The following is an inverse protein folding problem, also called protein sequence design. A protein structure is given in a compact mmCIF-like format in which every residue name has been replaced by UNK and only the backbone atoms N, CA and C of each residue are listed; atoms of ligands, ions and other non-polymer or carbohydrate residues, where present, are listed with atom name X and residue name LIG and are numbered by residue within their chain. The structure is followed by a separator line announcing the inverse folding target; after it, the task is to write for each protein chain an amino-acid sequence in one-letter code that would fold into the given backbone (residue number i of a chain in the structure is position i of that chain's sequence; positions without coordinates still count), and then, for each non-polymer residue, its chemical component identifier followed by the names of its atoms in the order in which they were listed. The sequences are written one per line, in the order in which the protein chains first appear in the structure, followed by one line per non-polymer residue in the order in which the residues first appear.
data_IF_783777835870
#
_entry.id   IF_783777835870
#
_cell.length_a   1.000
_cell.length_b   1.000
_cell.length_c   1.000
_cell.angle_alpha   90.00
_cell.angle_beta   90.00
_cell.angle_gamma   90.00
#
_symmetry.space_group_name_H-M   'P 1'
#
loop_
_entity.id
_entity.type
_entity.pdbx_description
1 polymer ?
#
# COMPACT_ATOMS: atom_id res chain seq x y z
N UNK A 1 29.62 -0.19 23.93
CA UNK A 1 30.04 -0.84 25.05
C UNK A 1 29.96 -2.78 24.70
N UNK A 2 31.24 -3.28 24.53
CA UNK A 2 30.73 -4.78 24.47
C UNK A 2 30.71 -5.20 26.50
N UNK A 3 29.46 -6.31 26.23
CA UNK A 3 29.27 -6.61 27.57
C UNK A 3 29.81 -7.79 26.95
N UNK A 4 31.08 -7.97 27.11
CA UNK A 4 31.48 -9.10 27.40
C UNK A 4 30.82 -9.96 28.77
N UNK A 5 30.03 -10.55 28.96
CA UNK A 5 30.29 -11.69 30.63
C UNK A 5 30.83 -12.45 30.21
N UNK A 6 31.82 -11.57 30.91
CA UNK A 6 32.46 -13.39 31.56
C UNK A 6 31.97 -14.05 32.46
N UNK A 7 31.26 -14.92 32.11
CA UNK A 7 30.94 -16.48 32.86
C UNK A 7 32.19 -16.78 33.02
N UNK A 8 32.68 -16.30 34.24
CA UNK A 8 33.59 -16.65 35.60
C UNK A 8 32.43 -17.65 36.73
N UNK A 9 32.01 -18.53 36.56
CA UNK A 9 31.41 -19.48 37.32
C UNK A 9 32.36 -20.21 37.90
N UNK A 10 33.23 -19.52 38.83
CA UNK A 10 34.43 -20.74 39.67
C UNK A 10 33.30 -21.57 40.68
N UNK A 11 32.54 -22.47 39.88
CA UNK A 11 32.43 -23.74 40.49
C UNK A 11 33.25 -24.86 40.71
N UNK A 12 33.88 -25.15 41.71
CA UNK A 12 34.94 -26.05 41.75
C UNK A 12 33.95 -27.27 42.78
N UNK A 13 33.61 -27.81 41.44
CA UNK A 13 32.83 -28.77 42.01
C UNK A 13 33.71 -29.85 41.69
N UNK A 14 34.24 -30.78 42.73
CA UNK A 14 35.24 -32.00 42.11
C UNK A 14 33.99 -32.69 41.59
N UNK A 15 34.18 -33.54 40.34
CA UNK A 15 33.05 -34.14 39.41
C UNK A 15 33.95 -35.03 38.84
N UNK A 16 33.75 -36.84 38.70
CA UNK A 16 35.01 -37.80 37.84
C UNK A 16 35.15 -37.24 36.52
N UNK A 17 36.35 -37.35 36.24
CA UNK A 17 37.03 -37.20 34.97
C UNK A 17 36.73 -38.39 34.12
N UNK A 18 35.18 -38.56 33.92
CA UNK A 18 35.00 -40.03 32.99
C UNK A 18 34.75 -39.12 32.04
N UNK A 19 35.69 -39.77 31.08
CA UNK A 19 35.60 -39.48 29.00
C UNK A 19 34.76 -40.14 28.62
N UNK A 20 33.65 -40.13 27.80
CA UNK A 20 32.85 -40.97 27.30
C UNK A 20 33.26 -40.43 25.32
N UNK A 21 33.76 -41.19 24.46
CA UNK A 21 33.38 -41.09 23.23
C UNK A 21 32.61 -41.95 22.56
N UNK A 22 31.67 -41.48 22.04
CA UNK A 22 30.41 -41.84 20.89
C UNK A 22 31.06 -42.16 19.55
N UNK A 23 30.11 -43.26 19.19
CA UNK A 23 30.85 -43.29 17.56
C UNK A 23 30.41 -42.38 16.86
N UNK A 24 29.58 -41.41 16.88
CA UNK A 24 29.33 -40.06 16.11
C UNK A 24 30.39 -39.19 16.25
N UNK A 25 31.48 -39.56 17.20
CA UNK A 25 32.72 -38.72 17.09
C UNK A 25 32.18 -37.35 18.11
N UNK A 26 31.53 -37.40 19.34
CA UNK A 26 31.36 -36.59 20.20
C UNK A 26 31.79 -37.00 21.43
N UNK A 27 32.00 -36.38 22.27
CA UNK A 27 32.92 -36.61 23.43
C UNK A 27 32.01 -35.87 24.41
N UNK A 28 31.99 -36.82 25.79
CA UNK A 28 30.89 -35.84 27.41
C UNK A 28 32.40 -36.26 28.34
N UNK A 29 32.48 -35.30 29.29
CA UNK A 29 33.21 -35.68 30.11
C UNK A 29 32.19 -34.74 31.00
N UNK A 30 32.52 -36.13 32.52
CA UNK A 30 31.95 -35.70 33.72
C UNK A 30 31.08 -36.98 34.52
N UNK A 31 29.88 -36.50 35.43
CA UNK A 31 29.73 -38.16 35.94
C UNK A 31 28.59 -39.51 34.81
N UNK A 32 29.15 -40.20 35.36
CA UNK A 32 28.53 -41.21 34.52
C UNK A 32 27.87 -42.51 35.15
N UNK A 33 26.75 -42.81 35.15
CA UNK A 33 25.67 -44.12 36.03
C UNK A 33 25.40 -45.01 34.55
N UNK A 34 25.68 -46.07 34.93
CA UNK A 34 25.77 -47.45 34.06
C UNK A 34 25.58 -47.15 32.86
N UNK A 35 27.02 -46.47 32.71
CA UNK A 35 28.30 -46.05 31.30
C UNK A 35 27.21 -44.98 30.67
N UNK A 36 26.35 -44.67 31.19
CA UNK A 36 25.55 -43.45 30.43
C UNK A 36 26.00 -42.56 31.04
N UNK A 37 25.63 -40.89 30.57
CA UNK A 37 26.18 -39.64 31.16
C UNK A 37 25.17 -39.46 32.15
N UNK A 38 25.11 -39.02 32.83
CA UNK A 38 24.81 -38.62 34.28
C UNK A 38 24.74 -37.26 34.87
N UNK A 39 24.48 -36.97 35.82
CA UNK A 39 24.58 -35.57 36.89
C UNK A 39 25.27 -34.45 36.12
N UNK A 40 26.29 -33.99 36.09
CA UNK A 40 26.35 -32.81 35.57
C UNK A 40 27.88 -33.25 34.72
N UNK A 41 27.75 -32.67 33.71
CA UNK A 41 29.01 -32.72 32.19
C UNK A 41 28.54 -31.74 31.09
N UNK A 42 29.78 -31.87 30.38
CA UNK A 42 30.10 -31.31 29.15
C UNK A 42 30.13 -32.43 28.24
N UNK A 43 29.38 -31.90 27.25
CA UNK A 43 29.25 -32.77 25.67
C UNK A 43 29.94 -32.03 24.72
N UNK A 44 30.76 -31.93 23.69
CA UNK A 44 31.26 -31.97 22.81
C UNK A 44 31.14 -32.36 21.53
N UNK A 45 30.19 -31.97 20.84
CA UNK A 45 29.86 -32.99 19.20
C UNK A 45 30.39 -32.88 18.34
N UNK A 46 30.65 -33.67 17.54
CA UNK A 46 31.66 -33.81 16.50
C UNK A 46 31.54 -32.28 15.37
N UNK A 47 30.23 -31.63 15.87
CA UNK A 47 30.04 -30.49 14.98
C UNK A 47 29.92 -29.26 15.24
N UNK A 48 30.93 -29.41 16.19
CA UNK A 48 31.30 -28.07 17.58
C UNK A 48 30.32 -27.11 18.15
N UNK A 49 29.46 -27.86 18.50
CA UNK A 49 28.20 -27.69 19.72
C UNK A 49 28.65 -28.14 20.81
N UNK A 50 28.73 -27.25 21.86
CA UNK A 50 29.17 -27.50 23.03
C UNK A 50 27.70 -27.49 24.01
N UNK A 51 27.59 -28.67 25.07
CA UNK A 51 26.32 -28.46 25.91
C UNK A 51 27.25 -28.69 27.15
N UNK A 52 27.13 -27.76 28.47
CA UNK A 52 27.47 -27.74 29.56
C UNK A 52 26.48 -27.77 30.56
N UNK A 53 25.97 -28.52 30.98
CA UNK A 53 25.07 -28.75 32.27
C UNK A 53 24.46 -30.25 33.02
N UNK A 54 23.26 -30.55 32.99
CA UNK A 54 22.69 -31.56 33.41
C UNK A 54 22.16 -33.17 32.63
N UNK A 55 22.87 -34.40 33.48
CA UNK A 55 22.33 -35.07 32.03
C UNK A 55 21.51 -36.38 32.93
N UNK A 56 20.49 -36.80 32.41
CA UNK A 56 19.86 -37.82 33.07
C UNK A 56 20.01 -39.04 31.59
N UNK A 57 20.34 -40.75 32.37
CA UNK A 57 20.50 -41.12 31.29
C UNK A 57 20.72 -40.95 29.65
N UNK A 58 21.82 -40.61 29.93
CA UNK A 58 22.26 -40.20 28.26
C UNK A 58 21.91 -38.96 27.37
N UNK A 59 20.36 -38.22 28.32
CA UNK A 59 20.29 -37.36 27.40
C UNK A 59 20.74 -35.76 28.16
N UNK A 60 19.83 -34.84 27.52
CA UNK A 60 20.45 -33.53 28.19
C UNK A 60 18.99 -33.25 28.80
N UNK A 61 19.20 -32.90 30.26
CA UNK A 61 18.07 -32.62 30.98
C UNK A 61 18.33 -31.70 31.67
N UNK A 62 17.36 -31.02 32.72
CA UNK A 62 17.72 -30.19 33.69
C UNK A 62 18.20 -28.99 33.49
N UNK A 63 18.75 -28.37 34.29
CA UNK A 63 19.76 -26.90 33.60
C UNK A 63 21.06 -27.03 32.64
N UNK A 64 21.14 -26.16 32.03
CA UNK A 64 22.10 -26.23 31.06
C UNK A 64 22.60 -25.03 30.02
N UNK A 65 23.63 -24.90 29.67
CA UNK A 65 23.93 -23.75 28.91
C UNK A 65 24.29 -24.69 27.67
N UNK A 66 23.98 -24.12 26.54
CA UNK A 66 24.19 -24.83 25.23
C UNK A 66 25.29 -23.77 24.06
N UNK A 67 26.03 -23.61 23.68
CA UNK A 67 26.56 -23.02 22.81
C UNK A 67 26.75 -23.69 21.11
N UNK A 68 25.63 -23.33 20.62
CA UNK A 68 25.82 -23.83 19.07
C UNK A 68 26.45 -23.15 18.12
N UNK A 69 27.21 -24.25 17.30
CA UNK A 69 27.58 -24.24 15.97
C UNK A 69 28.16 -22.63 14.99
N UNK A 70 26.95 -22.43 15.17
CA UNK A 70 26.84 -20.69 14.89
C UNK A 70 27.30 -19.51 15.56
N UNK A 71 27.61 -19.98 17.06
CA UNK A 71 28.07 -19.00 18.06
C UNK A 71 26.64 -18.41 18.62
N UNK A 72 25.24 -18.97 18.28
CA UNK A 72 24.07 -18.86 19.27
C UNK A 72 24.43 -19.65 20.62
N UNK A 73 23.80 -18.93 22.07
CA UNK A 73 24.12 -19.60 23.18
C UNK A 73 22.64 -19.45 23.74
N UNK A 74 22.10 -20.75 23.86
CA UNK A 74 20.84 -21.27 25.23
C UNK A 74 21.15 -21.28 26.46
N UNK A 75 20.86 -20.49 27.43
CA UNK A 75 20.87 -20.65 29.04
C UNK A 75 19.20 -21.09 29.43
N UNK A 76 19.09 -22.59 29.75
CA UNK A 76 18.01 -23.08 30.57
C UNK A 76 17.41 -24.11 30.61
N UNK A 77 16.53 -24.70 30.83
CA UNK A 77 16.02 -25.91 30.90
C UNK A 77 15.75 -26.85 29.89
N UNK A 78 16.71 -28.63 30.17
CA UNK A 78 16.57 -29.33 29.12
C UNK A 78 15.62 -30.24 29.07
N UNK A 79 14.59 -31.04 28.55
CA UNK A 79 13.71 -32.10 28.74
C UNK A 79 14.47 -33.11 27.62
N UNK A 80 14.75 -34.30 27.58
CA UNK A 80 15.57 -35.77 26.56
C UNK A 80 15.96 -34.71 25.80
N UNK A 81 17.09 -33.85 26.07
CA UNK A 81 17.43 -33.15 24.48
C UNK A 81 17.20 -32.16 24.31
N UNK A 82 15.61 -31.81 24.62
CA UNK A 82 15.35 -30.38 23.57
C UNK A 82 15.40 -29.68 24.59
N UNK A 83 15.51 -28.32 24.38
CA UNK A 83 15.24 -27.05 24.95
C UNK A 83 13.63 -27.15 25.34
N UNK A 84 13.57 -26.82 27.06
CA UNK A 84 12.30 -26.98 27.26
C UNK A 84 12.08 -25.99 28.37
N UNK A 85 10.40 -25.59 29.06
CA UNK A 85 10.32 -24.71 29.94
C UNK A 85 10.81 -23.25 30.04
N UNK A 86 11.18 -22.64 31.32
CA UNK A 86 12.22 -21.19 31.11
C UNK A 86 13.67 -21.25 30.39
N UNK A 87 13.87 -20.11 29.74
CA UNK A 87 15.09 -20.25 28.99
C UNK A 87 15.17 -19.38 28.25
N UNK A 88 16.94 -18.64 27.95
CA UNK A 88 17.38 -17.21 27.29
C UNK A 88 18.08 -18.68 25.39
N UNK A 89 17.58 -17.40 24.84
CA UNK A 89 18.73 -17.37 23.65
C UNK A 89 18.91 -16.46 22.91
N UNK A 90 20.49 -16.68 22.91
CA UNK A 90 20.83 -15.41 22.05
C UNK A 90 21.14 -15.94 20.88
N UNK A 91 20.91 -15.51 19.72
CA UNK A 91 21.07 -15.65 18.38
C UNK A 91 22.39 -14.87 18.26
N UNK A 92 22.92 -15.64 17.03
CA UNK A 92 24.05 -14.85 16.08
C UNK A 92 23.79 -13.59 15.41
N UNK A 93 23.16 -13.45 15.34
CA UNK A 93 22.63 -12.46 14.12
C UNK A 93 22.23 -11.08 15.22
N UNK A 94 22.23 -11.44 16.55
CA UNK A 94 21.98 -10.40 17.52
C UNK A 94 20.35 -10.26 18.43
N UNK A 95 19.77 -11.51 17.96
CA UNK A 95 18.74 -11.09 18.15
C UNK A 95 18.26 -11.96 19.42
N UNK A 96 17.14 -11.98 20.22
CA UNK A 96 17.23 -12.44 21.61
C UNK A 96 15.43 -12.90 21.92
N UNK A 97 15.65 -13.97 22.60
CA UNK A 97 14.54 -14.67 23.10
C UNK A 97 14.68 -15.16 24.57
N UNK A 98 13.62 -14.85 25.57
CA UNK A 98 13.71 -15.35 26.95
C UNK A 98 12.12 -15.41 26.97
N UNK A 99 12.17 -16.57 27.32
CA UNK A 99 10.47 -17.22 28.34
C UNK A 99 10.99 -18.79 27.55
N UNK A 100 9.54 -19.36 27.64
CA UNK A 100 9.06 -20.77 27.69
C UNK A 100 9.37 -21.38 26.04
N UNK A 101 10.16 -22.54 26.43
CA UNK A 101 10.33 -23.57 25.40
C UNK A 101 9.63 -24.87 25.56
N UNK A 102 9.29 -25.45 24.22
CA UNK A 102 8.75 -26.60 24.05
C UNK A 102 9.31 -27.49 22.92
N UNK A 103 9.93 -28.52 23.06
CA UNK A 103 10.43 -29.39 22.07
C UNK A 103 11.19 -28.11 21.00
N UNK A 104 12.44 -27.71 21.65
CA UNK A 104 13.27 -26.79 20.33
C UNK A 104 12.73 -25.50 19.92
N UNK A 105 10.92 -24.91 20.49
CA UNK A 105 10.41 -24.52 20.08
C UNK A 105 10.38 -23.19 21.05
N UNK A 106 10.27 -21.90 20.14
CA UNK A 106 9.20 -20.81 21.32
C UNK A 106 8.41 -21.27 21.37
N UNK A 107 7.47 -21.37 22.99
CA UNK A 107 6.51 -21.83 23.35
C UNK A 107 5.99 -20.19 24.28
N UNK A 108 4.33 -20.87 24.73
CA UNK A 108 4.26 -19.94 26.23
C UNK A 108 4.51 -18.88 25.90
N UNK A 109 4.66 -18.29 26.96
CA UNK A 109 5.26 -16.66 27.50
C UNK A 109 6.62 -16.66 27.14
N UNK A 110 6.80 -15.28 26.44
CA UNK A 110 8.22 -14.67 26.21
C UNK A 110 8.38 -13.16 25.88
N UNK A 111 9.43 -13.05 25.36
CA UNK A 111 9.97 -11.61 25.22
C UNK A 111 11.11 -11.97 23.83
N UNK A 112 10.51 -11.44 22.52
CA UNK A 112 11.50 -11.56 21.75
C UNK A 112 12.13 -10.45 21.77
N UNK A 113 13.58 -10.11 21.49
CA UNK A 113 14.20 -8.40 20.77
C UNK A 113 14.97 -8.99 20.01
N UNK A 114 14.40 -7.58 18.66
CA UNK A 114 15.29 -7.86 17.73
C UNK A 114 16.38 -7.46 17.34
N UNK A 115 17.44 -6.97 16.96
CA UNK A 115 18.48 -6.27 17.29
C UNK A 115 18.13 -5.10 16.68
N UNK A 116 17.40 -4.67 15.81
CA UNK A 116 16.56 -3.16 15.81
C UNK A 116 16.56 -2.64 16.74
N UNK A 117 16.08 -3.47 17.61
CA UNK A 117 15.53 -2.84 19.17
C UNK A 117 14.21 -2.84 19.09
N UNK A 118 12.98 -3.35 18.11
CA UNK A 118 11.82 -3.65 18.04
C UNK A 118 11.85 -4.92 19.24
N UNK A 119 10.99 -5.41 19.90
CA UNK A 119 10.60 -5.78 21.07
C UNK A 119 8.96 -6.40 21.24
N UNK A 120 9.08 -7.94 21.11
CA UNK A 120 7.60 -8.40 20.88
C UNK A 120 7.95 -8.99 22.31
N UNK A 121 6.75 -8.89 23.25
CA UNK A 121 6.07 -9.93 24.99
C UNK A 121 4.67 -10.29 24.48
N UNK A 122 4.80 -11.47 24.78
CA UNK A 122 3.02 -12.28 24.28
C UNK A 122 2.94 -13.70 24.14
N UNK A 123 2.35 -14.50 23.59
CA UNK A 123 2.26 -15.39 23.47
C UNK A 123 3.17 -16.23 22.25
N UNK A 124 3.63 -17.16 22.35
CA UNK A 124 4.29 -17.78 21.29
C UNK A 124 3.64 -19.85 21.08
N UNK A 125 3.21 -19.76 19.91
CA UNK A 125 3.00 -21.50 19.60
C UNK A 125 4.37 -21.49 18.36
N UNK A 126 4.61 -22.93 18.19
CA UNK A 126 5.98 -23.39 17.42
C UNK A 126 6.62 -22.49 17.01
N UNK A 127 7.32 -21.28 17.59
CA UNK A 127 7.77 -20.10 17.38
C UNK A 127 7.37 -19.20 16.65
N UNK A 128 6.06 -18.88 16.45
CA UNK A 128 5.17 -17.81 15.96
C UNK A 128 4.09 -17.19 16.87
N UNK A 129 4.46 -16.12 16.95
CA UNK A 129 3.50 -15.25 17.63
C UNK A 129 2.14 -15.50 17.72
N UNK A 130 1.34 -15.52 19.11
CA UNK A 130 -0.04 -16.32 19.21
C UNK A 130 -0.39 -15.75 19.82
N UNK A 131 -1.75 -16.06 20.26
CA UNK A 131 -2.99 -15.21 21.28
C UNK A 131 -2.73 -13.88 21.99
N UNK A 132 -2.30 -13.29 23.32
CA UNK A 132 -2.61 -12.14 23.29
C UNK A 132 -0.60 -11.72 23.04
N UNK A 133 -0.41 -10.20 22.75
CA UNK A 133 0.93 -9.88 22.68
C UNK A 133 1.02 -8.06 22.29
N UNK A 134 2.21 -7.88 22.77
CA UNK A 134 2.57 -6.30 22.33
C UNK A 134 3.71 -6.32 21.94
N UNK A 135 3.54 -5.72 20.05
CA UNK A 135 4.85 -5.03 19.42
C UNK A 135 5.56 -3.41 19.73
N UNK A 136 6.33 -3.50 20.11
CA UNK A 136 6.85 -1.78 20.48
C UNK A 136 8.26 -1.85 19.38
N UNK A 137 8.25 -1.15 18.61
CA UNK A 137 9.36 -0.75 17.78
C UNK A 137 9.34 1.29 17.74
N UNK A 138 10.10 1.97 17.29
CA UNK A 138 10.36 3.13 17.22
C UNK A 138 9.02 4.05 16.12
N UNK A 139 8.36 4.52 17.48
CA UNK A 139 7.22 5.39 17.05
C UNK A 139 5.98 4.26 16.92
N UNK A 140 5.92 2.78 16.70
CA UNK A 140 5.04 2.19 16.73
C UNK A 140 4.86 0.96 17.57
N UNK A 141 3.37 1.06 17.96
CA UNK A 141 2.96 -0.22 18.63
C UNK A 141 1.69 -0.77 18.64
N UNK A 142 2.15 -2.48 18.48
CA UNK A 142 0.52 -2.82 18.14
C UNK A 142 0.37 -4.06 19.85
N UNK A 143 -0.87 -3.49 20.60
CA UNK A 143 -1.22 -4.60 21.46
C UNK A 143 -2.88 -5.32 21.19
N UNK A 144 -2.51 -6.47 20.83
CA UNK A 144 -3.74 -6.98 20.50
C UNK A 144 -3.85 -8.96 20.57
N UNK A 145 -4.21 -9.13 19.65
CA UNK A 145 -4.67 -10.82 19.94
C UNK A 145 -3.18 -10.86 18.22
N UNK A 146 -3.12 -12.55 18.12
CA UNK A 146 -2.16 -12.86 17.11
C UNK A 146 -2.26 -14.13 17.13
N UNK A 147 -2.08 -14.47 15.62
CA UNK A 147 -2.55 -15.98 15.10
C UNK A 147 -1.31 -16.02 13.78
N UNK A 148 -0.70 -16.99 14.01
CA UNK A 148 0.56 -17.74 13.35
C UNK A 148 1.21 -16.78 12.86
N UNK A 149 1.52 -15.82 13.51
CA UNK A 149 2.18 -14.32 13.30
C UNK A 149 1.97 -13.39 12.79
N UNK A 150 0.73 -13.45 12.89
CA UNK A 150 -0.26 -11.84 12.34
C UNK A 150 -0.78 -11.66 12.99
N UNK A 151 -1.33 -10.69 13.08
CA UNK A 151 -2.67 -9.84 13.68
C UNK A 151 -4.03 -10.34 13.35
N UNK A 152 -4.41 -10.20 14.45
CA UNK A 152 -6.08 -11.16 14.16
C UNK A 152 -6.92 -10.59 15.21
N UNK A 153 -7.98 -10.78 15.61
CA UNK A 153 -8.90 -10.46 16.46
C UNK A 153 -8.92 -9.27 17.06
N UNK A 154 -8.55 -8.89 18.32
CA UNK A 154 -8.64 -7.49 18.25
C UNK A 154 -7.35 -6.70 19.12
N UNK A 155 -7.11 -5.78 18.82
CA UNK A 155 -5.66 -5.04 18.83
C UNK A 155 -6.23 -3.68 18.79
N UNK A 156 -5.11 -2.76 19.99
CA UNK A 156 -4.58 -1.30 19.40
C UNK A 156 -3.38 -1.16 18.81
N UNK A 157 -3.19 -0.33 17.64
CA UNK A 157 -2.06 0.03 17.03
C UNK A 157 -1.92 1.19 17.08
N UNK A 158 -0.69 1.94 17.53
CA UNK A 158 -0.67 3.67 17.62
C UNK A 158 0.90 3.30 16.09
N UNK A 159 0.31 4.69 15.24
CA UNK A 159 1.25 4.59 14.19
C UNK A 159 2.20 5.56 14.78
N UNK A 160 3.58 5.69 13.70
CA UNK A 160 4.72 6.44 13.60
C UNK A 160 4.05 8.02 13.65
N UNK A 161 3.34 8.26 13.17
CA UNK A 161 2.35 9.92 12.78
C UNK A 161 1.73 9.92 14.55
N UNK A 162 1.47 9.21 15.62
CA UNK A 162 0.79 9.41 17.02
C UNK A 162 -1.04 8.67 16.82
N UNK A 163 -1.11 8.43 15.39
CA UNK A 163 -2.38 8.25 14.73
C UNK A 163 -2.78 6.63 15.87
N UNK A 164 -4.06 6.42 16.12
CA UNK A 164 -4.53 5.19 16.61
C UNK A 164 -5.38 4.63 15.91
N UNK A 165 -5.45 3.22 16.03
CA UNK A 165 -6.70 2.60 15.90
C UNK A 165 -6.63 1.25 16.76
N UNK A 166 -8.07 1.20 17.44
CA UNK A 166 -8.40 0.34 18.24
C UNK A 166 -9.38 -0.25 17.92
N UNK A 167 -9.53 -1.93 17.52
CA UNK A 167 -10.50 -2.45 16.30
C UNK A 167 -10.11 -4.05 15.67
N UNK A 168 -10.57 -4.48 15.36
CA UNK A 168 -10.68 -5.64 14.80
C UNK A 168 -9.46 -5.76 13.70
N UNK A 169 -8.85 -6.55 13.69
CA UNK A 169 -7.66 -7.49 12.74
C UNK A 169 -8.14 -8.23 11.92
N UNK A 170 -7.43 -8.63 10.97
CA UNK A 170 -7.36 -10.25 10.05
C UNK A 170 -6.46 -9.59 9.12
N UNK A 171 -4.94 -10.53 9.28
CA UNK A 171 -4.16 -10.95 8.51
C UNK A 171 -3.43 -9.81 8.15
N UNK A 172 -2.71 -9.13 9.66
CA UNK A 172 -2.27 -7.90 9.61
C UNK A 172 -2.56 -6.38 9.00
N UNK A 173 -4.21 -6.54 8.45
CA UNK A 173 -5.15 -5.83 7.89
C UNK A 173 -6.22 -5.22 8.89
N UNK A 174 -6.15 -4.00 9.28
CA UNK A 174 -7.49 -3.20 9.84
C UNK A 174 -8.72 -3.98 9.18
N UNK A 175 -9.79 -4.76 9.93
CA UNK A 175 -11.10 -5.61 9.52
C UNK A 175 -12.25 -5.52 10.45
N UNK A 176 -13.39 -5.27 9.82
CA UNK A 176 -14.56 -5.68 10.78
C UNK A 176 -14.78 -4.09 11.58
N UNK A 177 -15.27 -4.22 12.68
CA UNK A 177 -15.58 -3.15 13.18
C UNK A 177 -14.25 -2.44 14.27
N UNK A 178 -14.34 -1.00 13.91
CA UNK A 178 -12.93 -0.31 14.90
C UNK A 178 -13.36 1.15 14.82
N UNK A 179 -12.30 1.92 15.72
CA UNK A 179 -12.10 3.24 16.06
C UNK A 179 -10.91 3.30 15.72
N UNK A 180 -11.02 4.57 14.95
CA UNK A 180 -9.61 5.20 14.21
C UNK A 180 -9.70 6.69 14.37
N UNK A 181 -8.50 7.15 15.34
CA UNK A 181 -7.92 7.97 15.80
C UNK A 181 -6.95 9.04 15.06
N UNK A 182 -7.27 10.02 14.30
CA UNK A 182 -6.28 10.51 13.58
C UNK A 182 -6.19 12.18 13.96
N UNK A 183 -5.14 11.83 14.76
CA UNK A 183 -4.40 13.22 15.69
C UNK A 183 -4.04 14.53 15.60
N UNK A 184 -3.51 14.47 13.72
CA UNK A 184 -2.96 15.67 13.49
C UNK A 184 -4.32 16.40 13.28
N UNK A 185 -5.50 15.53 12.26
CA UNK A 185 -6.84 16.07 11.93
C UNK A 185 -7.50 16.66 12.84
N UNK A 186 -7.33 15.75 13.77
CA UNK A 186 -8.59 16.31 15.06
C UNK A 186 -9.73 15.40 15.03
N UNK A 187 -9.81 13.87 13.61
CA UNK A 187 -10.57 13.59 13.45
C UNK A 187 -10.67 11.96 13.98
N UNK A 188 -12.06 11.77 14.51
CA UNK A 188 -12.52 9.89 14.76
C UNK A 188 -13.65 9.43 13.84
N UNK A 189 -12.86 8.17 13.60
CA UNK A 189 -13.81 7.50 13.11
C UNK A 189 -14.36 6.13 13.48
N UNK A 190 -15.28 5.92 14.06
CA UNK A 190 -16.16 4.71 14.14
C UNK A 190 -17.19 3.73 13.21
N UNK A 191 -16.59 2.74 12.80
CA UNK A 191 -17.11 2.04 12.04
C UNK A 191 -16.44 0.77 11.26
N UNK A 192 -16.74 -0.16 10.05
CA UNK A 192 -16.84 -0.86 9.59
C UNK A 192 -15.40 -0.78 8.71
N UNK A 193 -14.35 -1.64 8.66
CA UNK A 193 -13.02 -1.92 7.74
C UNK A 193 -13.21 -2.94 7.05
N UNK A 194 -12.48 -3.03 5.56
CA UNK A 194 -12.31 -3.89 4.92
C UNK A 194 -10.62 -3.73 4.27
N UNK A 195 -10.04 -4.82 4.34
CA UNK A 195 -8.50 -5.17 4.22
C UNK A 195 -7.79 -3.60 3.92
N UNK A 196 -8.12 -2.68 5.71
CA UNK A 196 -6.97 -1.75 5.81
C UNK A 196 -7.84 -0.51 5.37
N UNK A 197 -9.45 -0.96 4.82
CA UNK A 197 -9.77 0.67 3.78
C UNK A 197 -11.35 0.70 4.99
N UNK A 198 -11.70 2.09 5.13
CA UNK A 198 -12.88 2.61 5.80
C UNK A 198 -14.20 1.58 4.42
N UNK A 199 -15.01 0.99 5.37
CA UNK A 199 -16.28 0.24 3.99
C UNK A 199 -17.38 0.26 5.40
N UNK A 200 -18.32 0.34 4.11
CA UNK A 200 -19.66 0.09 5.13
C UNK A 200 -20.12 1.42 6.71
N UNK A 201 -20.98 0.76 7.09
CA UNK A 201 -21.67 1.82 8.23
C UNK A 201 -20.34 2.51 9.10
N UNK A 202 -20.75 3.73 9.45
CA UNK A 202 -19.28 4.52 10.52
C UNK A 202 -19.91 5.85 10.55
N UNK A 203 -19.42 6.30 11.71
CA UNK A 203 -19.50 7.72 12.46
C UNK A 203 -18.03 8.38 12.00
N UNK A 204 -18.00 9.75 11.45
CA UNK A 204 -17.03 10.53 11.77
C UNK A 204 -17.47 11.34 12.87
N UNK A 205 -16.57 11.60 13.66
CA UNK A 205 -16.58 12.43 15.03
C UNK A 205 -15.61 13.90 14.50
N UNK A 206 -16.43 15.37 14.82
CA UNK A 206 -15.36 16.17 14.35
C UNK A 206 -15.12 16.64 15.52
N UNK A 207 -14.01 17.72 15.58
CA UNK A 207 -13.29 18.62 16.53
C UNK A 207 -14.65 19.61 17.38
N UNK A 208 -15.74 20.15 16.74
CA UNK A 208 -16.59 21.08 16.77
C UNK A 208 -17.60 20.20 17.91
N UNK A 209 -17.36 18.58 17.94
CA UNK A 209 -18.39 17.87 18.55
C UNK A 209 -19.60 17.18 17.95
N UNK A 210 -19.80 17.68 16.52
CA UNK A 210 -20.58 17.56 15.30
C UNK A 210 -20.07 16.01 15.05
N UNK A 211 -21.24 15.17 14.32
CA UNK A 211 -20.72 13.73 14.27
C UNK A 211 -21.50 13.60 12.28
N UNK A 212 -21.10 13.18 11.34
CA UNK A 212 -21.21 12.45 10.10
C UNK A 212 -21.44 10.79 10.33
N UNK A 213 -22.53 10.40 10.02
CA UNK A 213 -23.16 9.05 9.91
C UNK A 213 -23.59 8.95 8.39
N UNK A 214 -22.95 7.28 8.27
CA UNK A 214 -23.20 6.76 6.59
C UNK A 214 -22.53 5.64 6.25
N UNK A 215 -23.09 5.62 5.11
CA UNK A 215 -22.36 4.06 4.25
C UNK A 215 -21.15 4.71 3.61
N UNK A 216 -19.85 4.02 3.66
CA UNK A 216 -18.27 4.06 2.97
C UNK A 216 -17.85 3.61 2.26
N UNK A 217 -18.12 4.06 0.74
CA UNK A 217 -17.41 5.92 0.53
C UNK A 217 -18.35 6.70 -0.09
N UNK A 218 -19.73 5.82 0.07
CA UNK A 218 -20.59 6.68 -1.01
C UNK A 218 -21.19 7.95 -0.52
N UNK A 219 -21.06 8.05 0.87
CA UNK A 219 -21.70 9.40 1.87
C UNK A 219 -20.38 9.92 2.28
N UNK A 220 -19.33 9.56 1.76
CA UNK A 220 -18.79 10.99 1.61
C UNK A 220 -18.81 12.04 0.65
N UNK A 221 -19.47 11.09 -0.62
CA UNK A 221 -19.24 12.64 -1.61
C UNK A 221 -20.81 13.98 -0.88
N UNK A 222 -21.25 13.88 -0.22
CA UNK A 222 -21.97 14.89 0.04
C UNK A 222 -21.17 15.83 1.48
N UNK A 223 -19.95 15.13 2.11
CA UNK A 223 -19.11 16.00 3.03
C UNK A 223 -19.01 17.61 2.41
N UNK A 224 -19.40 18.35 3.40
CA UNK A 224 -19.15 19.97 2.83
C UNK A 224 -17.25 20.08 3.14
N UNK A 225 -16.96 20.98 2.73
CA UNK A 225 -15.29 21.38 3.11
C UNK A 225 -14.70 21.17 3.86
N UNK A 226 -15.22 22.18 4.77
CA UNK A 226 -14.55 22.20 6.72
C UNK A 226 -14.76 20.87 6.71
N UNK A 227 -15.05 19.64 6.28
CA UNK A 227 -14.52 18.62 6.86
C UNK A 227 -13.87 17.61 6.28
N UNK A 228 -13.98 17.92 4.62
CA UNK A 228 -12.89 17.46 3.70
C UNK A 228 -11.35 18.30 4.40
N UNK A 229 -11.22 19.47 4.72
CA UNK A 229 -10.22 19.86 5.14
C UNK A 229 -9.18 19.36 6.07
N UNK A 230 -10.20 18.56 6.93
CA UNK A 230 -9.65 17.95 7.96
C UNK A 230 -8.95 16.35 7.47
N UNK A 231 -10.36 15.93 6.69
CA UNK A 231 -9.42 14.60 6.07
C UNK A 231 -8.36 14.83 4.99
N UNK A 232 -8.21 15.91 4.02
CA UNK A 232 -7.00 15.78 4.33
C UNK A 232 -5.13 16.05 4.78
N UNK A 233 -5.71 16.22 6.01
CA UNK A 233 -4.87 15.79 7.04
C UNK A 233 -4.46 15.03 7.71
N UNK A 234 -5.45 13.86 7.20
CA UNK A 234 -5.26 12.23 7.84
C UNK A 234 -4.24 11.65 6.93
N UNK A 235 -2.79 10.68 7.94
CA UNK A 235 -2.35 9.79 7.38
C UNK A 235 -2.67 8.65 6.36
N UNK A 236 -3.85 8.69 6.65
CA UNK A 236 -4.74 7.68 5.94
C UNK A 236 -4.62 7.47 4.44
N UNK A 237 -4.01 7.47 3.61
CA UNK A 237 -4.16 7.21 2.04
C UNK A 237 -5.43 7.33 1.34
N UNK A 238 -6.42 6.21 1.91
CA UNK A 238 -7.70 5.91 1.12
C UNK A 238 -8.24 7.38 1.61
N UNK A 239 -8.20 8.09 3.04
CA UNK A 239 -9.16 8.98 3.37
C UNK A 239 -9.02 10.28 2.76
N UNK A 240 -7.62 10.33 2.31
CA UNK A 240 -7.18 11.48 1.45
C UNK A 240 -7.59 11.65 -0.14
N UNK A 241 -7.37 9.99 -0.53
CA UNK A 241 -8.67 9.84 -1.59
C UNK A 241 -9.64 10.10 -2.10
N UNK A 242 -10.20 9.78 -0.70
CA UNK A 242 -11.62 9.90 -0.98
C UNK A 242 -11.52 11.98 -1.13
N UNK A 243 -11.23 12.22 -0.29
CA UNK A 243 -11.07 13.93 -0.43
C UNK A 243 -11.01 14.35 -1.37
N UNK A 244 -10.21 13.68 -2.05
CA UNK A 244 -9.50 14.17 -3.57
C UNK A 244 -11.29 14.09 -4.61
N UNK A 245 -11.42 13.54 -4.23
CA UNK A 245 -12.82 12.95 -5.00
C UNK A 245 -14.08 13.48 -5.09
N UNK A 246 -13.89 14.74 -4.37
CA UNK A 246 -15.30 14.40 -3.53
C UNK A 246 -15.34 15.79 -4.02
N UNK A 247 -16.72 16.35 -5.07
CA UNK A 247 -16.91 17.07 -5.83
C UNK A 247 -17.07 18.53 -4.73
N UNK A 248 -17.54 18.50 -3.76
CA UNK A 248 -17.43 19.75 -2.22
C UNK A 248 -15.94 20.16 -2.07
N UNK A 249 -15.04 19.70 -2.37
CA UNK A 249 -13.92 19.83 -1.58
C UNK A 249 -13.76 21.87 -2.46
N UNK A 250 -13.37 22.11 -1.54
CA UNK A 250 -12.64 23.92 -2.08
C UNK A 250 -11.25 23.25 -3.17
N UNK A 251 -10.89 24.55 -3.60
CA UNK A 251 -9.05 24.61 -4.47
C UNK A 251 -8.50 24.79 -3.54
N UNK A 252 -9.15 25.39 -2.00
CA UNK A 252 -7.49 25.60 -0.72
C UNK A 252 -7.53 23.90 -0.47
N UNK A 253 -8.49 23.26 -0.40
CA UNK A 253 -8.09 21.50 0.23
C UNK A 253 -7.56 21.05 -0.86
N UNK A 254 -8.34 21.27 -2.21
CA UNK A 254 -7.54 20.40 -3.48
C UNK A 254 -6.01 20.50 -3.63
N UNK A 255 -5.59 22.35 -3.75
CA UNK A 255 -4.45 21.74 -4.19
C UNK A 255 -3.28 21.31 -2.95
N UNK A 256 -3.88 20.99 -1.74
CA UNK A 256 -2.79 20.17 -0.86
C UNK A 256 -2.67 19.14 -1.66
N UNK A 257 -3.88 18.58 -2.19
CA UNK A 257 -3.54 16.74 -2.44
C UNK A 257 -3.01 16.70 -4.25
N UNK A 258 -2.81 18.01 -4.91
CA UNK A 258 -2.24 17.61 -6.08
C UNK A 258 -0.15 17.79 -5.85
N UNK A 259 0.15 17.89 -4.52
CA UNK A 259 1.71 17.80 -4.45
C UNK A 259 1.48 16.57 -3.12
N UNK A 260 0.71 16.31 -2.70
CA UNK A 260 0.57 15.08 -1.76
C UNK A 260 2.05 13.61 -2.06
N UNK A 261 2.35 13.41 -0.79
CA UNK A 261 3.39 12.51 -0.81
C UNK A 261 3.15 11.27 -1.63
N UNK A 262 1.72 10.99 -1.21
CA UNK A 262 1.65 9.33 -1.93
C UNK A 262 1.24 9.51 -3.39
N UNK A 263 1.41 8.90 -4.33
CA UNK A 263 1.20 8.83 -5.48
C UNK A 263 0.29 8.62 -6.06
N UNK A 264 -0.81 7.81 -5.32
CA UNK A 264 -2.22 7.57 -5.35
C UNK A 264 -3.17 8.56 -5.53
N UNK A 265 -2.71 9.56 -4.20
CA UNK A 265 -3.56 10.40 -4.25
C UNK A 265 -3.41 11.31 -4.96
N UNK A 266 -2.35 11.80 -5.10
CA UNK A 266 -1.41 13.05 -6.25
C UNK A 266 -2.40 12.34 -7.35
N UNK A 267 -2.05 11.25 -8.01
CA UNK A 267 -2.82 11.08 -9.52
C UNK A 267 -4.18 11.27 -9.19
N UNK A 268 -5.12 10.34 -8.42
CA UNK A 268 -6.28 11.69 -7.95
C UNK A 268 -6.62 12.64 -7.77
N UNK A 269 -5.98 13.26 -7.06
CA UNK A 269 -6.24 14.69 -6.68
C UNK A 269 -6.00 15.54 -8.17
N UNK A 270 -5.06 15.18 -9.13
CA UNK A 270 -4.98 15.92 -10.49
C UNK A 270 -5.96 15.58 -11.56
N UNK A 271 -6.23 14.32 -11.22
CA UNK A 271 -7.14 13.85 -12.32
C UNK A 271 -8.37 13.85 -12.07
N UNK A 272 -9.14 14.35 -10.85
CA UNK A 272 -10.20 15.60 -10.20
C UNK A 272 -9.98 17.08 -10.70
N UNK A 273 -9.21 17.31 -10.26
CA UNK A 273 -8.84 18.76 -10.54
C UNK A 273 -9.09 19.14 -12.25
N UNK A 274 -8.59 18.40 -12.67
CA UNK A 274 -8.71 18.63 -14.49
C UNK A 274 -9.81 18.63 -14.70
N UNK A 275 -10.71 17.46 -14.08
CA UNK A 275 -12.16 18.12 -14.45
C UNK A 275 -12.91 19.06 -14.43
N UNK A 276 -12.72 19.75 -13.58
CA UNK A 276 -13.30 21.00 -12.60
C UNK A 276 -13.79 22.01 -13.69
N UNK A 277 -14.73 22.67 -14.07
CA UNK A 277 -14.67 23.98 -14.89
C UNK A 277 -13.86 25.45 -14.04
N UNK A 278 -14.36 25.01 -12.49
CA UNK A 278 -13.35 26.20 -12.20
C UNK A 278 -11.71 26.28 -12.11
N UNK A 279 -11.03 25.45 -12.46
CA UNK A 279 -10.00 25.32 -12.56
C UNK A 279 -9.18 26.34 -12.66
N UNK A 280 -7.83 27.01 -11.68
CA UNK A 280 -7.27 28.46 -12.12
C UNK A 280 -6.03 27.86 -12.97
N UNK A 281 -5.95 29.08 -13.77
CA UNK A 281 -5.20 29.11 -15.51
C UNK A 281 -3.79 28.32 -14.41
N UNK A 282 -2.97 28.67 -13.49
CA UNK A 282 -2.06 28.59 -12.44
C UNK A 282 -2.13 26.87 -13.06
N UNK A 283 -2.62 26.10 -12.16
CA UNK A 283 -3.30 24.71 -12.29
C UNK A 283 -3.14 24.39 -13.93
N UNK A 284 -4.09 24.71 -14.71
CA UNK A 284 -4.32 23.93 -16.25
C UNK A 284 -2.59 23.96 -16.67
N UNK A 285 -1.89 25.18 -16.55
CA UNK A 285 -0.61 25.23 -17.29
C UNK A 285 0.20 23.78 -16.77
N UNK A 286 0.19 23.89 -15.43
CA UNK A 286 0.75 22.58 -14.70
C UNK A 286 0.60 21.68 -15.29
N UNK A 287 -1.00 20.86 -15.64
CA UNK A 287 -1.77 19.57 -15.65
C UNK A 287 -1.56 19.30 -16.81
N UNK A 288 -1.67 20.44 -17.98
CA UNK A 288 -0.93 19.87 -19.59
C UNK A 288 0.32 19.47 -19.61
N UNK A 289 1.10 19.40 -18.42
CA UNK A 289 2.41 18.76 -18.31
C UNK A 289 2.44 17.73 -17.51
N UNK A 290 1.71 17.15 -17.15
CA UNK A 290 1.43 16.15 -16.12
C UNK A 290 1.54 14.67 -16.64
N UNK A 291 2.74 13.78 -15.95
CA UNK A 291 3.42 12.66 -17.06
C UNK A 291 1.84 11.55 -17.17
N UNK A 292 0.93 11.92 -16.39
CA UNK A 292 -0.20 10.73 -16.67
C UNK A 292 -0.81 11.36 -17.69
N UNK A 293 -1.54 10.54 -18.60
CA UNK A 293 -2.30 11.11 -19.86
C UNK A 293 -3.27 11.37 -19.41
N UNK A 294 -3.78 10.48 -18.41
CA UNK A 294 -5.63 10.86 -18.28
C UNK A 294 -5.78 12.04 -17.84
N UNK A 295 -4.82 12.51 -16.76
CA UNK A 295 -5.04 14.48 -16.32
C UNK A 295 -5.28 14.92 -17.57
N UNK A 296 -3.90 14.79 -18.54
CA UNK A 296 -3.99 15.74 -19.73
C UNK A 296 -5.12 15.59 -20.48
N UNK A 297 -5.71 14.03 -20.71
CA UNK A 297 -7.06 14.18 -21.00
C UNK A 297 -8.00 14.68 -20.84
N UNK A 298 -8.50 14.59 -19.58
CA UNK A 298 -9.62 15.38 -18.70
C UNK A 298 -9.35 16.66 -18.92
N UNK A 299 -7.84 17.04 -18.75
CA UNK A 299 -8.18 18.66 -19.18
C UNK A 299 -8.31 19.25 -20.53
N UNK A 300 -7.85 18.49 -21.42
CA UNK A 300 -8.37 18.50 -23.18
C UNK A 300 -9.78 18.34 -23.19
N UNK A 301 -10.29 17.71 -22.08
CA UNK A 301 -12.01 17.76 -22.17
C UNK A 301 -12.73 18.81 -21.81
N UNK A 302 -11.95 19.83 -20.90
CA UNK A 302 -12.98 20.44 -19.94
C UNK A 302 -13.20 21.79 -20.38
N UNK A 303 -14.54 22.00 -20.41
CA UNK A 303 -14.91 22.59 -21.47
C UNK A 303 -14.49 24.84 -20.72
N UNK A 304 -13.82 24.68 -19.59
CA UNK A 304 -12.95 25.78 -19.29
C UNK A 304 -11.55 25.81 -19.52
N UNK A 305 -11.60 25.28 -20.18
CA UNK A 305 -9.59 24.95 -21.02
C UNK A 305 -9.64 26.07 -21.96
N UNK A 306 -8.85 26.93 -22.12
CA UNK A 306 -8.40 27.76 -22.83
C UNK A 306 -8.10 27.51 -23.92
N UNK A 307 -8.49 28.11 -25.49
CA UNK A 307 -7.67 27.71 -27.20
C UNK A 307 -6.40 27.61 -26.80
N UNK A 308 -5.56 28.54 -25.85
CA UNK A 308 -4.42 28.42 -25.88
C UNK A 308 -3.74 27.22 -25.35
N UNK A 309 -4.04 26.82 -24.09
CA UNK A 309 -3.98 25.73 -23.80
C UNK A 309 -4.30 24.45 -24.44
N UNK A 310 -5.05 24.55 -25.62
CA UNK A 310 -5.68 23.44 -26.32
C UNK A 310 -4.70 23.26 -27.47
N UNK A 311 -4.22 24.52 -27.56
CA UNK A 311 -3.23 24.30 -28.96
C UNK A 311 -1.78 23.65 -28.53
N UNK A 312 -1.64 23.72 -27.09
CA UNK A 312 -0.69 23.23 -26.61
C UNK A 312 -0.75 21.60 -26.47
N UNK A 313 -1.96 21.09 -25.75
CA UNK A 313 -2.34 19.85 -25.96
C UNK A 313 -2.70 18.91 -27.33
N UNK A 314 -2.74 19.64 -28.60
CA UNK A 314 -3.04 19.32 -29.86
C UNK A 314 -1.49 19.07 -30.24
N UNK A 315 -0.23 18.97 -29.49
CA UNK A 315 0.68 18.34 -30.04
C UNK A 315 0.92 16.91 -29.52
N UNK A 316 0.59 16.94 -28.28
CA UNK A 316 0.32 15.57 -27.59
C UNK A 316 0.37 14.22 -27.83
N UNK A 317 1.70 13.38 -27.77
CA UNK A 317 1.94 12.24 -28.30
C UNK A 317 0.70 11.69 -27.91
N UNK A 318 -0.21 11.59 -26.82
CA UNK A 318 -1.55 10.53 -26.78
C UNK A 318 -2.32 10.67 -27.81
N UNK A 319 -3.03 10.06 -28.74
CA UNK A 319 -4.37 10.26 -29.89
C UNK A 319 -5.56 10.55 -29.06
N UNK A 320 -5.56 10.01 -27.59
CA UNK A 320 -6.77 10.42 -27.24
C UNK A 320 -6.72 11.51 -26.61
N UNK A 321 -5.36 12.12 -26.27
CA UNK A 321 -5.57 13.90 -26.00
C UNK A 321 -5.90 14.76 -27.04
N UNK A 322 -5.49 14.31 -28.13
CA UNK A 322 -5.32 15.27 -29.42
C UNK A 322 -6.81 15.06 -29.92
N UNK A 323 -7.61 13.60 -29.67
CA UNK A 323 -9.08 13.76 -30.07
C UNK A 323 -9.74 14.59 -29.47
N UNK A 324 -9.32 14.49 -28.04
CA UNK A 324 -10.10 15.57 -26.72
C UNK A 324 -9.89 16.63 -27.25
N UNK A 325 -8.89 17.28 -27.03
CA UNK A 325 -8.91 18.84 -27.78
C UNK A 325 -9.37 19.42 -29.43
N UNK A 326 -9.70 18.02 -30.07
CA UNK A 326 -10.56 18.58 -31.48
C UNK A 326 -11.71 18.21 -31.37
N UNK A 327 -12.54 17.58 -29.98
CA UNK A 327 -14.02 17.53 -30.15
C UNK A 327 -14.03 18.77 -28.84
N UNK A 328 -13.06 19.55 -28.40
CA UNK A 328 -13.45 21.03 -27.58
C UNK A 328 -13.74 22.13 -28.26
N UNK A 329 -14.93 22.55 -27.54
CA UNK A 329 -15.46 23.86 -28.25
C UNK A 329 -14.77 25.04 -28.34
N UNK A 330 -13.66 25.34 -27.46
CA UNK A 330 -12.79 26.49 -27.00
C UNK A 330 -12.01 26.06 -28.25
N UNK A 331 -11.41 24.81 -28.85
CA UNK A 331 -10.34 24.81 -29.56
C UNK A 331 -10.45 25.94 -31.22
N UNK A 332 -9.57 26.40 -31.43
CA UNK A 332 -9.14 27.06 -32.15
C UNK A 332 -9.35 27.23 -33.39
N UNK A 333 -9.29 27.45 -34.66
CA UNK A 333 -9.63 27.36 -35.93
C UNK A 333 -7.86 27.02 -36.11
N UNK A 334 -6.98 27.44 -36.00
CA UNK A 334 -5.25 27.00 -36.39
C UNK A 334 -5.36 25.20 -35.21
N UNK A 335 -6.00 25.00 -34.19
CA UNK A 335 -5.87 23.76 -33.68
C UNK A 335 -6.49 22.68 -34.17
N UNK A 336 -7.69 23.28 -34.81
CA UNK A 336 -8.23 22.47 -35.87
C UNK A 336 -7.77 21.85 -37.15
N UNK A 337 -6.84 23.11 -37.47
CA UNK A 337 -5.89 23.20 -39.16
C UNK A 337 -4.62 22.21 -38.89
N UNK A 338 -4.56 22.27 -37.79
CA UNK A 338 -3.14 21.13 -37.16
C UNK A 338 -3.79 19.93 -37.01
N UNK A 339 -4.84 19.47 -36.14
CA UNK A 339 -5.71 18.30 -36.15
C UNK A 339 -5.96 17.97 -37.33
N UNK A 340 -6.42 18.39 -38.19
CA UNK A 340 -7.18 17.89 -39.88
C UNK A 340 -5.83 16.96 -40.49
N UNK A 341 -4.65 17.15 -40.05
CA UNK A 341 -3.64 17.09 -40.62
C UNK A 341 -2.91 15.84 -39.99
N UNK A 342 -3.79 15.09 -38.51
CA UNK A 342 -2.98 14.43 -37.60
C UNK A 342 -2.84 12.93 -38.53
N UNK A 343 -1.96 12.35 -38.30
CA UNK A 343 -1.47 10.88 -38.65
C UNK A 343 -3.00 9.82 -37.99
N UNK A 344 -3.55 9.95 -37.43
CA UNK A 344 -4.35 9.08 -36.64
C UNK A 344 -5.86 9.62 -37.22
N UNK A 345 -6.49 8.71 -37.98
CA UNK A 345 -7.84 8.82 -38.36
C UNK A 345 -9.28 9.18 -37.22
N UNK A 346 -8.72 8.87 -36.08
CA UNK A 346 -9.49 8.94 -35.11
C UNK A 346 -9.68 10.44 -34.05
N UNK A 347 -8.09 11.21 -34.64
CA UNK A 347 -8.01 12.61 -34.37
C UNK A 347 -9.03 13.33 -35.52
N UNK A 348 -8.80 13.25 -37.20
CA UNK A 348 -8.68 13.62 -38.05
C UNK A 348 -10.75 13.51 -37.94
N UNK A 349 -11.05 12.29 -37.49
CA UNK A 349 -12.57 12.21 -37.15
C UNK A 349 -13.16 13.02 -36.18
N UNK A 350 -12.50 13.23 -35.34
CA UNK A 350 -12.56 14.01 -33.88
C UNK A 350 -12.86 15.90 -34.60
N UNK A 351 -12.56 15.85 -35.41
CA UNK A 351 -12.33 17.30 -35.55
C UNK A 351 -13.40 17.60 -36.94
N UNK A 352 -13.98 16.51 -37.58
CA UNK A 352 -14.78 16.44 -38.56
C UNK A 352 -16.27 16.62 -37.58
N UNK A 353 -16.15 15.90 -36.45
CA UNK A 353 -17.20 15.98 -35.42
C UNK A 353 -17.74 17.39 -34.73
N UNK A 354 -16.60 18.14 -34.86
CA UNK A 354 -16.60 19.09 -33.95
C UNK A 354 -17.53 20.12 -34.76
N UNK A 355 -18.43 20.66 -34.05
CA UNK A 355 -19.52 21.70 -34.79
C UNK A 355 -19.34 23.27 -35.11
N UNK A 356 -17.84 23.32 -34.12
CA UNK A 356 -18.13 25.04 -34.31
C UNK A 356 -15.93 24.30 -35.99
N UNK A 357 -15.82 23.30 -36.37
CA UNK A 357 -14.98 22.97 -36.86
C UNK A 357 -15.74 23.71 -38.75
N UNK A 358 -14.73 24.44 -39.37
CA UNK A 358 -14.82 25.32 -40.66
C UNK A 358 -15.10 24.44 -41.52
N UNK A 359 -16.08 25.54 -42.57
CA UNK A 359 -16.07 24.33 -44.07
C UNK A 359 -14.56 24.29 -44.87
N UNK A 360 -13.57 24.69 -44.81
CA UNK A 360 -12.53 24.88 -45.13
C UNK A 360 -11.61 23.38 -44.78
N UNK A 361 -12.05 23.63 -43.45
CA UNK A 361 -11.53 22.00 -43.25
C UNK A 361 -12.61 20.48 -43.16
N UNK A 362 -13.84 20.97 -43.51
CA UNK A 362 -14.43 19.69 -43.78
C UNK A 362 -14.90 19.26 -45.19
N UNK A 363 -14.01 20.68 -46.08
CA UNK A 363 -14.05 20.43 -48.01
C UNK A 363 -12.92 19.69 -48.15
N UNK A 364 -11.94 19.58 -46.92
CA UNK A 364 -10.41 18.84 -46.92
C UNK A 364 -11.15 17.31 -46.52
N UNK A 365 -11.54 17.13 -45.38
CA UNK A 365 -11.46 16.04 -44.69
C UNK A 365 -12.85 15.36 -45.34
N UNK A 366 -14.03 15.60 -46.48
CA UNK A 366 -14.64 15.55 -46.76
C UNK A 366 -13.93 14.04 -48.40
N UNK A 367 -12.70 14.54 -48.37
CA UNK A 367 -12.05 13.39 -49.14
C UNK A 367 -11.02 12.96 -48.69
N UNK A 368 -10.89 12.82 -47.13
CA UNK A 368 -10.03 12.17 -46.51
C UNK A 368 -9.66 10.09 -46.47
N UNK A 369 -8.80 10.00 -46.31
CA UNK A 369 -8.54 8.59 -46.86
C UNK A 369 -9.25 7.61 -45.64
N UNK A 370 -9.74 7.81 -44.83
CA UNK A 370 -10.38 6.91 -43.87
C UNK A 370 -11.89 7.25 -43.85
N UNK A 371 -12.68 6.22 -44.22
CA UNK A 371 -14.04 6.36 -44.16
C UNK A 371 -15.18 6.84 -42.74
N UNK A 372 -14.56 6.66 -41.81
CA UNK A 372 -15.10 7.36 -40.33
C UNK A 372 -15.34 8.68 -40.26
N UNK A 373 -14.46 9.10 -41.10
CA UNK A 373 -13.85 10.66 -41.13
C UNK A 373 -14.58 10.96 -42.05
N UNK A 374 -15.22 10.69 -43.36
CA UNK A 374 -15.70 11.42 -44.13
C UNK A 374 -17.00 11.03 -43.98
N UNK A 375 -17.60 9.85 -43.13
CA UNK A 375 -18.87 10.05 -42.49
C UNK A 375 -19.47 10.82 -41.12
N UNK A 376 -18.08 10.77 -40.71
CA UNK A 376 -18.24 12.29 -39.05
C UNK A 376 -18.38 13.54 -40.36
N UNK A 377 -17.87 13.98 -41.41
CA UNK A 377 -18.42 14.48 -42.57
C UNK A 377 -19.73 15.21 -42.92
N UNK A 378 -20.54 14.23 -43.17
CA UNK A 378 -21.74 13.55 -43.58
C UNK A 378 -22.50 13.83 -42.83
N UNK A 379 -22.26 13.81 -41.00
CA UNK A 379 -23.44 13.90 -40.11
C UNK A 379 -22.72 15.35 -39.52
N UNK A 380 -21.86 16.50 -39.72
CA UNK A 380 -21.62 17.20 -39.65
C UNK A 380 -22.80 18.64 -39.65
N UNK A 381 -22.81 19.43 -39.16
CA UNK A 381 -24.07 20.62 -39.27
C UNK A 381 -23.69 21.52 -40.47
N UNK A 382 -22.40 21.33 -40.22
CA UNK A 382 -22.08 22.60 -41.05
C UNK A 382 -21.37 22.12 -42.91
N UNK A 383 -21.92 20.93 -43.12
CA UNK A 383 -21.47 20.79 -44.52
C UNK A 383 -22.47 21.31 -45.77
N UNK A 384 -21.24 21.64 -46.52
CA UNK A 384 -22.23 22.70 -47.21
C UNK A 384 -22.54 21.62 -48.48
N UNK A 385 -23.67 21.60 -50.08
CA UNK A 385 -24.11 21.34 -50.51
C UNK A 385 -22.93 20.63 -51.73
N UNK A 386 -22.25 21.16 -52.36
CA UNK A 386 -20.75 20.22 -52.60
C UNK A 386 -20.23 19.66 -52.33
N UNK A 387 -20.08 19.36 -50.68
CA UNK A 387 -19.77 18.35 -49.89
C UNK A 387 -20.45 17.12 -50.14
N UNK A 388 -21.98 17.35 -49.78
CA UNK A 388 -22.60 16.36 -49.83
C UNK A 388 -23.01 15.69 -51.42
N UNK A 389 -22.63 16.45 -52.43
CA UNK A 389 -22.60 15.73 -53.82
C UNK A 389 -21.12 14.75 -53.67
N UNK A 390 -20.22 14.98 -53.36
CA UNK A 390 -19.08 14.41 -53.08
C UNK A 390 -19.48 12.94 -52.17
N UNK A 391 -20.09 13.31 -51.35
CA UNK A 391 -20.54 12.23 -50.67
C UNK A 391 -21.15 11.60 -51.17
N UNK A 392 -21.88 11.61 -52.13
CA UNK A 392 -22.90 10.69 -52.87
C UNK A 392 -22.58 9.40 -53.68
N UNK A 393 -21.30 9.80 -54.35
CA UNK A 393 -20.36 9.57 -54.81
C UNK A 393 -19.09 8.44 -54.24
N UNK A 394 -19.36 8.58 -53.25
CA UNK A 394 -18.36 8.19 -52.01
C UNK A 394 -19.07 6.46 -52.36
N UNK A 395 -17.31 5.66 -51.91
CA UNK A 395 -17.00 3.92 -52.40
C UNK A 395 -18.24 3.18 -51.34
N UNK A 396 -18.22 4.34 -49.63
CA UNK A 396 -18.93 3.34 -48.97
C UNK A 396 -20.67 3.56 -49.20
N UNK A 397 -21.45 2.76 -48.84
CA UNK A 397 -23.20 2.57 -49.53
C UNK A 397 -23.75 3.41 -48.12
N UNK A 398 -23.20 3.50 -46.63
CA UNK A 398 -23.12 4.10 -45.66
C UNK A 398 -23.16 5.76 -45.53
N UNK A 399 -22.06 5.78 -46.33
CA UNK A 399 -21.52 7.80 -46.55
C UNK A 399 -22.53 7.91 -47.70
N UNK A 400 -23.07 7.19 -48.32
CA UNK A 400 -23.63 7.76 -49.50
C UNK A 400 -25.15 7.80 -49.61
N UNK A 401 -25.71 7.26 -48.38
CA UNK A 401 -27.07 7.17 -48.01
C UNK A 401 -27.38 7.98 -46.70
N UNK A 402 -26.25 8.78 -45.91
CA UNK A 402 -26.05 9.86 -45.31
C UNK A 402 -26.59 11.08 -46.02
N UNK A 403 -25.51 11.49 -47.30
CA UNK A 403 -25.38 11.85 -47.90
C UNK A 403 -27.21 12.43 -48.76
N UNK A 404 -28.00 11.63 -48.82
CA UNK A 404 -29.38 11.53 -49.08
C UNK A 404 -30.42 12.17 -47.75
N UNK A 405 -30.16 11.93 -46.87
CA UNK A 405 -31.08 12.34 -45.75
C UNK A 405 -30.95 13.40 -44.84
N UNK A 406 -30.25 14.54 -45.40
CA UNK A 406 -30.17 16.26 -45.24
C UNK A 406 -31.19 16.70 -46.32
N UNK A 407 -32.61 16.65 -46.30
CA UNK A 407 -32.97 17.73 -46.76
C UNK A 407 -33.07 18.99 -45.79
#
# INVERSE_FOLDING_TARGET
MKFIFMVTCLLLVACSDTTLHYENGSTYTGDVKNGLAHGTGKLVTKKGTIYEGEFELGTKHGFGVQIFRDGSTYTGNFQRNSMYGEGSLQLKNGDAYHGEFAHNKFHGSGKYTWKSGTVYKGKFYNNLRHGKGKITAKGYTYNGEWQKGYKSGNGIQTFASGDIYDGKWSGNTRHGKGKMSWLKAKVIYEGEWQRGKVRGDGIFHWPDGSHSQGIWPEDVKSLPDDRLQMLVLCDDVGIREYAARNKNISWYSLEKLLYDDHLRVRKTARMYAAKRNDLPEKWMRELMKDANEDVRFYLAGNSSVSGKILAVLAKDNAVKIRSSVARNTNSLPRTHELLSNDREWLVRRSVAQNTQCSQKILQKLVKDKHWRVRQAVAMNPNISEEMKQILLQDEEPQIRNLGKQKK
#
